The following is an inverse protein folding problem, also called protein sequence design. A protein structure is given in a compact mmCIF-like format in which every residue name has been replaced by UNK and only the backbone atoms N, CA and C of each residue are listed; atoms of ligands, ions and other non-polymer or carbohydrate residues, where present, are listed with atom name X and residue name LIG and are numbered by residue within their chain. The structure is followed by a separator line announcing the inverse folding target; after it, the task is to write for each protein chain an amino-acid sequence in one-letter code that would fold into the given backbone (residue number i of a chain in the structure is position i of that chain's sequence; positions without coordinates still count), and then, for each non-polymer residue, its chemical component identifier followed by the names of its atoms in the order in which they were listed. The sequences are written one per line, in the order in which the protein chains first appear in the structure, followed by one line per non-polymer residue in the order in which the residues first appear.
data_IF_323366076967
#
_entry.id   IF_323366076967
#
_cell.length_a   1.000
_cell.length_b   1.000
_cell.length_c   1.000
_cell.angle_alpha   90.00
_cell.angle_beta   90.00
_cell.angle_gamma   90.00
#
_symmetry.space_group_name_H-M   'P 1'
#
loop_
_entity.id
_entity.type
_entity.pdbx_description
1 polymer ?
#
# COMPACT_ATOMS: atom_id res chain seq x y z
N UNK A 1 -2.93 -20.11 25.17
CA UNK A 1 -3.35 -19.11 24.48
C UNK A 1 -2.69 -18.84 23.33
N UNK A 2 -2.92 -18.92 22.02
CA UNK A 2 -2.18 -19.13 20.42
C UNK A 2 -1.94 -17.48 20.60
N UNK A 3 -0.98 -16.71 20.04
CA UNK A 3 -0.86 -15.38 19.61
C UNK A 3 -2.22 -14.70 18.08
N UNK A 4 -2.64 -13.78 18.54
CA UNK A 4 -3.78 -13.49 17.29
C UNK A 4 -3.20 -12.40 16.25
N UNK A 5 -3.17 -12.59 14.94
CA UNK A 5 -2.77 -11.83 14.15
C UNK A 5 -3.57 -10.44 13.99
N UNK A 6 -2.53 -9.38 13.93
CA UNK A 6 -3.15 -8.13 14.70
C UNK A 6 -2.51 -6.99 13.55
N UNK A 7 -1.76 -7.05 13.17
CA UNK A 7 -1.21 -6.18 12.40
C UNK A 7 -0.17 -6.47 10.78
N UNK A 8 -0.50 -5.21 9.91
CA UNK A 8 0.81 -5.62 9.02
C UNK A 8 1.68 -3.99 8.89
N UNK A 9 2.41 -4.14 8.93
CA UNK A 9 3.45 -3.10 8.79
C UNK A 9 3.84 -2.71 7.18
N UNK A 10 3.97 -1.99 6.87
CA UNK A 10 4.86 -1.54 5.85
C UNK A 10 6.06 -0.52 6.34
N UNK A 11 7.02 -0.87 5.81
CA UNK A 11 8.48 0.01 6.08
C UNK A 11 8.78 1.06 5.23
N UNK A 12 8.86 2.41 5.52
CA UNK A 12 9.18 3.25 4.15
C UNK A 12 10.36 4.13 4.44
N UNK A 13 10.98 4.54 3.87
CA UNK A 13 12.56 5.69 4.05
C UNK A 13 11.71 6.69 4.66
N UNK A 14 10.61 7.35 4.03
CA UNK A 14 10.51 8.91 3.91
C UNK A 14 8.80 8.77 4.13
N UNK A 15 8.16 9.27 5.62
CA UNK A 15 6.93 9.29 6.02
C UNK A 15 6.26 9.96 4.98
N UNK A 16 5.98 11.57 5.15
CA UNK A 16 5.03 12.11 4.08
C UNK A 16 5.56 11.29 2.45
N UNK A 17 6.62 11.27 1.85
CA UNK A 17 6.10 10.44 0.79
C UNK A 17 5.41 9.31 -0.02
N UNK A 18 5.39 8.45 1.65
CA UNK A 18 4.92 6.95 0.99
C UNK A 18 3.43 7.58 1.70
N UNK A 19 2.73 8.35 2.91
CA UNK A 19 1.35 8.79 2.97
C UNK A 19 0.92 9.28 1.97
N UNK A 20 1.56 10.21 1.12
CA UNK A 20 0.98 11.22 -0.06
C UNK A 20 0.30 9.84 -0.95
N UNK A 21 1.52 9.16 -1.31
CA UNK A 21 0.82 7.62 -1.82
C UNK A 21 -0.60 7.18 -1.75
N UNK A 22 -0.49 6.91 -0.17
CA UNK A 22 -2.06 6.05 0.44
C UNK A 22 -2.68 6.71 0.60
N UNK A 23 -2.87 7.95 0.65
CA UNK A 23 -3.86 9.24 0.37
C UNK A 23 -4.41 9.26 -0.77
N UNK A 24 -3.88 8.71 -2.05
CA UNK A 24 -3.72 9.16 -2.85
C UNK A 24 -5.20 7.22 -3.28
N UNK A 25 -5.16 6.42 -2.48
CA UNK A 25 -5.98 5.34 -2.44
C UNK A 25 -6.66 5.58 -1.39
N UNK A 26 -6.84 6.53 -0.47
CA UNK A 26 -8.49 6.93 0.21
C UNK A 26 -8.44 6.27 1.40
N UNK A 27 -6.66 5.86 1.96
CA UNK A 27 -6.67 6.11 3.05
C UNK A 27 -6.85 7.09 3.85
N UNK A 28 -7.64 6.98 5.51
CA UNK A 28 -7.42 8.33 5.79
C UNK A 28 -6.26 8.43 7.10
N UNK A 29 -5.39 9.30 6.63
CA UNK A 29 -4.29 9.60 7.16
C UNK A 29 -4.03 11.06 7.23
N UNK A 30 -4.33 11.84 8.47
CA UNK A 30 -4.19 13.25 9.09
C UNK A 30 -2.48 14.00 8.40
N UNK A 31 -2.64 15.60 8.41
CA UNK A 31 -1.72 15.69 7.72
C UNK A 31 -0.65 15.89 8.47
N UNK A 32 -0.62 16.09 10.31
CA UNK A 32 0.34 15.41 11.11
C UNK A 32 1.12 14.50 11.12
N UNK A 33 0.29 13.39 10.88
CA UNK A 33 1.25 11.96 10.33
C UNK A 33 2.47 12.29 9.86
N UNK A 34 2.49 13.26 8.75
CA UNK A 34 3.65 13.30 7.96
C UNK A 34 5.10 13.20 8.76
N UNK A 35 4.76 13.72 10.12
CA UNK A 35 5.80 14.04 10.91
C UNK A 35 6.28 12.62 12.29
N UNK A 36 5.44 11.71 11.55
CA UNK A 36 5.31 10.63 13.22
C UNK A 36 6.75 9.72 12.32
N UNK A 37 7.06 9.17 13.20
CA UNK A 37 7.90 7.81 12.98
C UNK A 37 7.04 6.58 12.70
N UNK A 38 6.00 6.24 13.21
CA UNK A 38 4.82 5.52 13.75
C UNK A 38 3.70 5.72 13.09
N UNK A 39 3.04 5.34 11.80
CA UNK A 39 1.53 5.53 11.36
C UNK A 39 0.66 4.76 11.95
N UNK A 40 -0.47 4.47 12.36
CA UNK A 40 -1.39 3.64 12.53
C UNK A 40 -2.79 3.50 11.57
N UNK A 41 -3.21 2.71 11.11
CA UNK A 41 -4.33 3.01 10.48
C UNK A 41 -5.35 1.79 10.32
N UNK A 42 -6.60 2.21 11.43
CA UNK A 42 -7.45 0.85 11.56
C UNK A 42 -8.39 0.28 10.50
N UNK A 43 -8.54 -0.97 10.06
CA UNK A 43 -9.06 -1.51 9.01
C UNK A 43 -10.09 -2.15 9.65
N UNK A 44 -11.22 -3.07 8.40
CA UNK A 44 -12.66 -3.48 9.13
C UNK A 44 -12.37 -4.82 9.75
N UNK A 45 -12.73 -5.39 10.97
CA UNK A 45 -12.16 -6.64 11.18
C UNK A 45 -11.19 -6.28 12.65
N UNK A 46 -10.97 -5.40 12.81
CA UNK A 46 -10.02 -5.07 13.76
C UNK A 46 -8.38 -5.04 13.67
N UNK A 47 -8.17 -5.45 12.19
CA UNK A 47 -6.41 -5.40 11.95
C UNK A 47 -6.43 -3.89 11.54
N UNK A 48 -5.03 -4.03 11.93
CA UNK A 48 -4.10 -2.16 11.81
C UNK A 48 -3.41 -3.00 10.59
N UNK A 49 -3.14 -1.39 9.82
CA UNK A 49 -1.92 -1.13 8.43
C UNK A 49 -1.37 -0.29 9.46
N UNK A 50 0.35 -0.29 9.41
CA UNK A 50 1.16 0.56 10.30
C UNK A 50 2.35 0.73 9.48
N UNK A 51 2.21 2.47 9.24
CA UNK A 51 3.83 2.40 8.48
C UNK A 51 4.63 2.95 9.51
N UNK A 52 5.72 2.54 9.22
CA UNK A 52 7.29 2.77 10.47
C UNK A 52 8.60 3.21 9.57
N UNK A 53 9.38 4.45 9.33
CA UNK A 53 10.52 4.73 9.02
C UNK A 53 11.65 3.32 9.43
N UNK A 54 12.38 3.88 7.94
CA UNK A 54 13.36 3.28 8.51
C UNK A 54 14.63 3.23 9.38
N UNK A 55 14.69 4.42 9.92
CA UNK A 55 14.82 4.66 11.31
C UNK A 55 14.55 4.07 12.23
N UNK A 56 13.05 4.16 12.38
CA UNK A 56 12.43 3.78 13.70
C UNK A 56 12.51 2.11 13.80
N UNK A 57 12.95 1.53 12.61
CA UNK A 57 13.04 -0.04 12.57
C UNK A 57 14.13 0.48 13.17
N UNK A 58 15.27 0.98 12.60
CA UNK A 58 16.58 0.77 13.07
C UNK A 58 17.11 1.15 14.62
N UNK A 59 15.76 1.71 14.98
CA UNK A 59 15.93 2.45 16.65
C UNK A 59 15.71 1.32 17.49
N UNK A 60 15.51 0.26 17.33
CA UNK A 60 15.20 -0.88 17.93
C UNK A 60 15.88 -1.99 17.32
N UNK A 61 15.83 -2.10 15.97
CA UNK A 61 16.99 -3.43 15.03
C UNK A 61 18.31 -2.91 14.49
N UNK A 62 19.39 -2.53 15.08
CA UNK A 62 20.30 -1.99 14.30
C UNK A 62 20.93 -2.35 13.10
N UNK A 63 20.73 -4.07 13.23
CA UNK A 63 21.15 -4.26 12.32
C UNK A 63 19.79 -4.80 11.48
N UNK A 64 19.41 -4.11 11.15
CA UNK A 64 18.06 -3.90 9.79
C UNK A 64 19.00 -3.48 8.83
N UNK A 65 18.95 -3.77 7.47
CA UNK A 65 18.46 -3.65 6.39
C UNK A 65 17.69 -4.07 5.32
N UNK A 66 17.52 -2.86 4.58
CA UNK A 66 16.35 -2.72 3.35
C UNK A 66 16.40 -4.17 2.52
N UNK A 67 15.06 -4.95 2.72
CA UNK A 67 15.59 -6.15 2.13
C UNK A 67 15.50 -5.76 0.50
N UNK A 68 16.11 -6.94 -0.60
CA UNK A 68 16.13 -6.87 -1.90
C UNK A 68 14.68 -7.02 -2.54
N UNK A 69 13.92 -6.19 -3.15
CA UNK A 69 12.20 -6.66 -3.17
C UNK A 69 11.54 -6.49 -1.95
N UNK A 70 10.07 -7.17 -2.48
CA UNK A 70 9.11 -7.19 -1.36
C UNK A 70 8.39 -9.00 -2.07
N UNK A 71 8.40 -9.13 -0.44
CA UNK A 71 7.40 -11.26 -0.67
C UNK A 71 5.87 -10.50 -0.74
N UNK A 72 5.62 -9.53 -0.31
CA UNK A 72 4.51 -9.08 -0.06
C UNK A 72 3.65 -8.05 -0.99
N UNK A 73 2.43 -8.08 -1.33
CA UNK A 73 1.48 -6.89 -1.96
C UNK A 73 0.58 -6.53 -0.87
N UNK A 74 -0.37 -5.57 -1.23
CA UNK A 74 -1.33 -4.75 -0.29
C UNK A 74 -2.36 -4.78 -1.47
N UNK A 75 -3.61 -5.37 -1.68
CA UNK A 75 -4.30 -5.39 -2.67
C UNK A 75 -5.55 -4.27 -1.89
N UNK A 76 -6.26 -3.45 -3.28
CA UNK A 76 -7.32 -2.45 -2.84
C UNK A 76 -8.28 -2.82 -3.88
N UNK A 77 -9.08 -3.30 -2.96
CA UNK A 77 -10.71 -3.21 -3.78
C UNK A 77 -11.50 -1.90 -4.64
N UNK A 78 -11.73 -2.01 -5.79
CA UNK A 78 -12.44 -0.66 -6.39
C UNK A 78 -13.76 -1.51 -6.85
N UNK A 79 -14.67 -0.35 -6.64
CA UNK A 79 -15.77 -0.72 -7.25
C UNK A 79 -16.39 -1.54 -8.53
N UNK A 80 -15.72 -0.77 -9.04
CA UNK A 80 -15.99 -1.69 -10.98
C UNK A 80 -14.47 -1.42 -11.82
N UNK A 81 -14.41 -2.49 -13.01
CA UNK A 81 -13.22 -2.30 -13.48
C UNK A 81 -12.99 -0.66 -14.16
N UNK A 82 -13.91 -0.01 -14.53
CA UNK A 82 -13.60 1.15 -14.53
C UNK A 82 -12.44 2.40 -13.48
N UNK A 83 -13.79 1.97 -12.58
CA UNK A 83 -12.13 2.40 -11.26
C UNK A 83 -10.91 1.80 -11.27
N UNK A 84 -10.92 0.45 -11.66
CA UNK A 84 -9.27 0.20 -11.56
C UNK A 84 -8.35 1.12 -12.80
N UNK A 85 -8.78 0.98 -13.87
CA UNK A 85 -8.52 1.79 -14.94
C UNK A 85 -8.47 3.52 -14.87
N UNK A 86 -9.03 4.09 -13.67
CA UNK A 86 -8.93 5.51 -13.32
C UNK A 86 -7.94 5.43 -12.51
N UNK A 87 -8.03 4.58 -11.42
CA UNK A 87 -6.90 4.93 -10.14
C UNK A 87 -5.65 4.51 -11.15
N UNK A 88 -5.43 3.75 -11.57
CA UNK A 88 -4.15 3.42 -12.28
C UNK A 88 -3.53 4.38 -12.92
N UNK A 89 -4.40 5.08 -13.76
CA UNK A 89 -4.25 6.24 -14.49
C UNK A 89 -3.71 7.35 -14.22
N UNK A 90 -4.18 7.90 -12.89
CA UNK A 90 -4.23 8.81 -11.83
C UNK A 90 -2.84 8.55 -11.32
N UNK A 91 -2.82 7.45 -10.50
CA UNK A 91 -1.22 7.27 -9.69
C UNK A 91 0.18 7.12 -11.07
N UNK A 92 -0.06 6.78 -11.98
CA UNK A 92 0.65 7.01 -13.11
C UNK A 92 1.22 8.63 -13.69
N UNK A 93 0.07 9.28 -13.65
CA UNK A 93 0.33 10.66 -13.80
C UNK A 93 0.63 11.49 -12.68
N UNK A 94 0.64 10.96 -11.71
CA UNK A 94 1.27 11.73 -10.57
C UNK A 94 2.66 10.98 -10.14
N UNK A 95 3.20 10.43 -11.44
CA UNK A 95 4.69 9.74 -11.07
C UNK A 95 4.91 8.57 -10.48
N UNK A 96 4.05 7.82 -10.02
CA UNK A 96 3.97 6.46 -9.63
C UNK A 96 3.94 5.61 -10.37
N UNK A 97 5.26 4.23 -9.99
CA UNK A 97 5.64 3.19 -11.20
C UNK A 97 4.39 2.32 -11.54
N UNK A 98 3.55 2.73 -12.21
CA UNK A 98 2.74 1.23 -13.09
C UNK A 98 3.65 0.30 -13.57
N UNK A 99 3.36 -0.94 -12.59
CA UNK A 99 4.49 -1.84 -12.57
C UNK A 99 3.41 -3.32 -14.32
N UNK A 100 2.43 -3.07 -13.97
CA UNK A 100 1.52 -4.02 -14.71
C UNK A 100 0.15 -3.13 -15.02
N UNK A 101 0.36 -2.82 -16.70
CA UNK A 101 -1.38 -1.96 -16.80
C UNK A 101 -2.69 -2.82 -16.63
N UNK A 102 -3.83 -2.03 -16.34
CA UNK A 102 -5.09 -2.59 -16.07
C UNK A 102 -5.48 -3.68 -17.34
N UNK A 103 -5.76 -4.82 -16.96
CA UNK A 103 -6.15 -5.91 -18.03
C UNK A 103 -7.23 -7.18 -17.55
N UNK A 104 -8.07 -7.98 -18.27
CA UNK A 104 -8.44 -8.68 -17.64
C UNK A 104 -8.12 -9.86 -17.29
N UNK A 105 -7.91 -10.13 -15.60
CA UNK A 105 -7.23 -11.53 -15.49
C UNK A 105 -7.95 -12.44 -15.82
N UNK A 106 -7.51 -13.62 -16.09
CA UNK A 106 -8.14 -15.13 -16.15
C UNK A 106 -8.75 -15.73 -14.94
N UNK A 107 -8.65 -15.27 -13.68
CA UNK A 107 -9.92 -15.65 -12.25
C UNK A 107 -10.58 -14.89 -12.80
N UNK A 108 -10.98 -13.91 -13.52
CA UNK A 108 -12.59 -12.95 -13.64
C UNK A 108 -12.62 -11.65 -12.62
N UNK A 109 -11.63 -10.78 -12.50
CA UNK A 109 -11.03 -9.41 -12.39
C UNK A 109 -10.24 -8.46 -13.15
N UNK A 110 -11.15 -7.35 -13.41
CA UNK A 110 -10.01 -6.32 -13.53
C UNK A 110 -9.15 -5.97 -12.91
N UNK A 111 -7.57 -5.88 -13.22
CA UNK A 111 -6.75 -6.30 -12.58
C UNK A 111 -5.52 -5.00 -12.60
N UNK A 112 -4.76 -4.49 -11.65
CA UNK A 112 -3.60 -3.65 -11.79
C UNK A 112 -2.53 -3.78 -11.08
N UNK A 113 -1.08 -3.44 -11.34
CA UNK A 113 -0.29 -2.80 -10.27
C UNK A 113 0.64 -1.91 -10.40
N UNK A 114 0.78 -1.67 -9.24
CA UNK A 114 1.73 -0.34 -9.11
C UNK A 114 2.68 -0.41 -7.84
N UNK A 115 3.58 0.41 -7.84
CA UNK A 115 4.59 0.58 -6.93
C UNK A 115 4.49 1.43 -5.82
N UNK A 116 4.61 1.47 -4.77
CA UNK A 116 4.41 2.64 -3.83
C UNK A 116 6.16 2.98 -3.91
N UNK A 117 6.13 4.42 -3.87
CA UNK A 117 7.78 5.05 -3.55
C UNK A 117 8.75 4.19 -2.90
N UNK A 118 8.18 3.24 -2.31
CA UNK A 118 9.45 2.43 -1.59
C UNK A 118 9.56 0.76 -1.85
N UNK A 119 9.03 0.72 -3.31
CA UNK A 119 8.82 -0.42 -4.23
C UNK A 119 7.89 -1.57 -3.84
N UNK A 120 6.96 -1.58 -2.57
CA UNK A 120 5.91 -2.10 -2.56
C UNK A 120 4.87 -2.42 -3.72
N UNK A 121 4.38 -3.61 -3.92
CA UNK A 121 3.44 -3.88 -4.63
C UNK A 121 1.98 -3.55 -4.52
N UNK A 122 1.12 -2.94 -4.97
CA UNK A 122 0.00 -2.53 -4.25
C UNK A 122 -0.69 -3.12 -6.07
N UNK A 123 -1.84 -3.86 -5.53
CA UNK A 123 -2.37 -4.09 -6.65
C UNK A 123 -4.27 -3.51 -6.50
N UNK A 124 -4.31 -3.35 -7.71
CA UNK A 124 -6.06 -2.84 -7.83
C UNK A 124 -6.27 -3.77 -8.70
N UNK A 125 -8.13 -3.55 -8.46
CA UNK A 125 -8.90 -4.89 -8.62
C UNK A 125 -10.60 -4.64 -8.54
N UNK A 126 -10.92 -5.47 -9.31
CA UNK A 126 -12.60 -5.16 -8.99
C UNK A 126 -13.34 -6.39 -10.10
N UNK A 127 -14.32 -7.27 -9.74
CA UNK A 127 -15.17 -7.75 -10.43
C UNK A 127 -15.78 -7.32 -11.89
N UNK A 128 -15.02 -8.85 -13.10
CA UNK A 128 -15.31 -8.07 -14.39
C UNK A 128 -16.95 -8.11 -14.64
N UNK A 129 -18.09 -8.62 -13.28
CA UNK A 129 -19.48 -8.33 -13.72
C UNK A 129 -19.44 -7.33 -12.80
N UNK A 130 -18.81 -6.30 -11.46
CA UNK A 130 -19.33 -5.23 -11.40
C UNK A 130 -19.71 -4.28 -11.91
#
# INVERSE_FOLDING_TARGET
MPPRFDLIGVIVEDMPRALAFYRRLGLDLPAEADDAPHVEVALPGGLRLAFDTYDTIRSFDPGWTVPAGSGTSLAFACDTPAEVDATYAELVAAGYDGHLDPWDAFWGQRYAVVHDPDGHGIDLFAPLDA
#
